data_IF_279529106578
#
_entry.id   IF_279529106578
#
_cell.length_a   1.000
_cell.length_b   1.000
_cell.length_c   1.000
_cell.angle_alpha   90.00
_cell.angle_beta   90.00
_cell.angle_gamma   90.00
#
_symmetry.space_group_name_H-M   'P 1'
#
loop_
_entity.id
_entity.type
_entity.pdbx_description
1 polymer ?
#
# COMPACT_ATOMS: atom_id res chain seq x y z
N UNK A 1 27.05 27.84 -7.77
CA UNK A 1 25.99 26.54 -6.60
C UNK A 1 25.15 27.55 -5.98
N UNK A 2 25.16 28.34 -5.63
CA UNK A 2 24.14 29.48 -4.98
C UNK A 2 22.79 29.71 -6.06
N UNK A 3 22.82 29.44 -6.93
CA UNK A 3 21.51 29.78 -8.10
C UNK A 3 21.08 28.60 -8.32
N UNK A 4 21.34 27.13 -8.22
CA UNK A 4 20.90 26.05 -8.54
C UNK A 4 19.64 25.70 -7.34
N UNK A 5 19.78 26.12 -5.97
CA UNK A 5 19.11 26.09 -5.24
C UNK A 5 18.19 27.07 -4.85
N UNK A 6 18.00 28.18 -5.68
CA UNK A 6 17.19 29.14 -5.69
C UNK A 6 16.51 28.49 -6.74
N UNK A 7 16.24 28.23 -7.65
CA UNK A 7 15.40 27.31 -8.81
C UNK A 7 14.39 26.16 -8.22
N UNK A 8 15.05 25.50 -6.81
CA UNK A 8 14.32 24.64 -6.09
C UNK A 8 13.09 24.79 -5.43
N UNK A 9 12.86 25.69 -5.04
CA UNK A 9 11.88 26.26 -4.14
C UNK A 9 10.65 26.72 -4.61
N UNK A 10 10.79 26.62 -6.08
CA UNK A 10 9.06 26.74 -7.46
C UNK A 10 8.43 25.32 -7.01
N UNK A 11 8.35 25.03 -6.08
CA UNK A 11 7.26 24.02 -5.68
C UNK A 11 5.68 24.04 -5.38
N UNK A 12 4.98 22.82 -5.62
CA UNK A 12 3.54 22.65 -5.92
C UNK A 12 3.19 21.62 -4.32
N UNK A 13 2.02 21.78 -3.73
CA UNK A 13 1.40 21.22 -3.06
C UNK A 13 0.29 20.13 -3.67
N UNK A 14 1.09 18.69 -3.60
CA UNK A 14 -0.27 18.31 -4.03
C UNK A 14 -0.75 17.50 -2.57
N UNK A 15 -2.01 16.98 -3.09
CA UNK A 15 -2.61 16.33 -1.51
C UNK A 15 -3.90 14.91 -2.08
N UNK A 16 -3.91 13.80 -2.02
CA UNK A 16 -4.25 12.83 -2.05
C UNK A 16 -5.21 12.27 -0.79
N UNK A 17 -6.03 11.82 -1.06
CA UNK A 17 -6.79 10.69 -0.11
C UNK A 17 -7.28 9.67 -0.70
N UNK A 18 -7.26 8.64 -0.66
CA UNK A 18 -7.47 7.53 -0.57
C UNK A 18 -8.30 6.36 0.49
N UNK A 19 -9.20 6.33 -0.30
CA UNK A 19 -10.65 5.35 0.84
C UNK A 19 -10.62 3.59 0.18
N UNK A 20 -9.96 2.77 0.90
CA UNK A 20 -10.16 1.28 0.22
C UNK A 20 -11.03 0.69 1.24
N UNK A 21 -12.14 -0.04 1.19
CA UNK A 21 -12.63 -1.01 1.17
C UNK A 21 -12.57 -2.28 0.93
N UNK A 22 -11.88 -3.44 2.11
CA UNK A 22 -11.53 -4.64 2.00
C UNK A 22 -12.73 -5.13 3.23
N UNK A 23 -12.91 -6.92 2.45
CA UNK A 23 -13.86 -7.69 2.76
C UNK A 23 -13.00 -8.07 4.64
N UNK A 24 -12.13 -8.44 4.09
CA UNK A 24 -10.91 -8.75 5.13
C UNK A 24 -9.58 -8.24 4.68
N UNK A 25 -8.89 -8.58 5.93
CA UNK A 25 -9.21 -8.33 7.52
C UNK A 25 -9.17 -6.77 8.10
N UNK A 26 -9.08 -5.73 6.92
CA UNK A 26 -8.61 -4.53 7.23
C UNK A 26 -10.13 -3.65 7.16
N UNK A 27 -11.02 -3.93 7.12
CA UNK A 27 -12.28 -3.72 6.90
C UNK A 27 -12.15 -2.21 6.19
N UNK A 28 -12.77 -1.10 6.32
CA UNK A 28 -12.46 0.39 6.10
C UNK A 28 -10.94 1.03 5.96
N UNK A 29 -10.21 1.58 5.30
CA UNK A 29 -9.47 1.99 5.66
C UNK A 29 -9.18 3.65 5.10
N UNK A 30 -8.55 5.01 5.82
CA UNK A 30 -8.09 6.04 5.39
C UNK A 30 -6.88 6.50 5.35
N UNK A 31 -6.36 6.39 3.68
CA UNK A 31 -4.70 7.11 4.07
C UNK A 31 -5.38 8.72 3.05
N UNK A 32 -4.48 9.20 3.55
CA UNK A 32 -4.00 10.87 3.26
C UNK A 32 -2.51 11.09 3.00
N UNK A 33 -2.21 11.82 2.09
CA UNK A 33 -0.92 12.55 2.23
C UNK A 33 -0.81 13.54 1.73
N UNK A 34 0.08 14.54 1.84
CA UNK A 34 -0.02 16.32 1.30
C UNK A 34 1.43 16.14 1.51
N UNK A 35 1.88 16.79 0.12
CA UNK A 35 3.70 16.30 -0.60
C UNK A 35 3.96 17.56 -1.01
N UNK A 36 4.97 17.62 -0.47
CA UNK A 36 5.78 19.39 -1.36
C UNK A 36 6.48 19.09 -2.48
N UNK A 37 6.57 19.24 -3.78
CA UNK A 37 7.00 18.62 -5.05
C UNK A 37 8.01 19.37 -5.66
N UNK A 38 9.12 19.15 -6.13
CA UNK A 38 9.92 20.19 -6.60
C UNK A 38 10.31 19.55 -7.81
N UNK A 39 10.84 20.07 -8.64
CA UNK A 39 11.56 19.25 -10.31
C UNK A 39 12.72 19.22 -10.05
N UNK A 40 13.43 18.03 -10.48
CA UNK A 40 14.70 17.80 -10.76
C UNK A 40 15.20 18.94 -11.90
N UNK A 41 16.35 19.06 -11.46
CA UNK A 41 17.36 20.35 -12.63
C UNK A 41 17.29 19.58 -14.55
N UNK A 42 17.65 18.00 -14.15
CA UNK A 42 17.82 17.53 -15.28
C UNK A 42 16.30 17.35 -16.46
N UNK A 43 15.25 17.73 -15.40
CA UNK A 43 13.84 17.99 -16.80
C UNK A 43 14.13 18.02 -17.94
N UNK A 44 13.74 17.13 -18.65
CA UNK A 44 13.63 17.81 -20.14
C UNK A 44 12.16 17.78 -20.71
N UNK A 45 11.38 18.76 -21.57
CA UNK A 45 10.23 18.36 -21.58
C UNK A 45 10.46 17.62 -23.35
N UNK A 46 11.80 17.91 -23.75
CA UNK A 46 11.55 17.09 -25.31
C UNK A 46 11.69 15.73 -25.16
N UNK A 47 11.99 15.23 -24.19
CA UNK A 47 12.00 13.88 -23.85
C UNK A 47 11.01 13.51 -23.29
N UNK A 48 9.98 12.13 -23.25
CA UNK A 48 8.77 11.84 -23.04
C UNK A 48 9.56 11.18 -21.72
N UNK A 49 10.81 10.25 -21.28
CA UNK A 49 11.05 9.74 -20.38
C UNK A 49 11.56 11.09 -19.05
N UNK A 50 11.66 11.81 -19.11
CA UNK A 50 11.90 13.19 -18.52
C UNK A 50 11.15 14.19 -18.01
N UNK A 51 10.22 14.25 -19.14
CA UNK A 51 9.49 15.45 -18.86
C UNK A 51 8.63 15.72 -17.41
N UNK A 52 8.31 14.49 -16.73
CA UNK A 52 7.96 14.62 -15.55
C UNK A 52 8.55 13.91 -14.57
N UNK A 53 9.47 14.03 -14.34
CA UNK A 53 10.72 13.74 -13.16
C UNK A 53 10.70 14.91 -12.17
N UNK A 54 10.46 14.42 -10.35
CA UNK A 54 10.57 15.14 -9.59
C UNK A 54 10.55 14.22 -8.25
N UNK A 55 10.98 15.52 -7.51
CA UNK A 55 11.24 14.57 -5.82
C UNK A 55 10.09 15.42 -4.95
N UNK A 56 9.09 15.00 -4.24
CA UNK A 56 8.25 14.60 -3.35
C UNK A 56 8.45 14.45 -1.82
N UNK A 57 7.92 15.25 -0.97
CA UNK A 57 8.28 14.70 0.06
C UNK A 57 7.00 15.66 1.34
N UNK A 58 6.54 14.79 2.15
CA UNK A 58 5.63 15.32 3.29
C UNK A 58 4.99 14.37 4.17
N UNK A 59 3.82 14.75 4.87
CA UNK A 59 3.24 13.85 5.97
C UNK A 59 2.40 13.26 5.37
N UNK A 60 2.08 11.79 5.80
CA UNK A 60 0.89 10.65 5.40
C UNK A 60 0.24 10.24 6.66
N UNK A 61 -0.78 10.13 6.47
CA UNK A 61 -1.62 9.29 7.49
C UNK A 61 -2.42 8.40 6.75
N UNK A 62 -2.58 6.97 8.04
CA UNK A 62 -3.00 5.92 7.86
C UNK A 62 -4.27 6.13 8.91
N UNK A 63 -5.23 5.52 8.73
CA UNK A 63 -6.23 5.17 9.71
C UNK A 63 -7.10 3.77 9.18
N UNK A 64 -7.36 2.86 10.11
CA UNK A 64 -8.53 1.87 10.06
C UNK A 64 -8.96 1.52 11.26
N UNK A 65 -9.77 0.65 11.07
CA UNK A 65 -10.78 0.12 12.88
C UNK A 65 -9.47 -1.09 14.02
N UNK A 66 -8.24 -0.98 13.06
CA UNK A 66 -7.25 -2.23 13.67
C UNK A 66 -6.20 -1.04 14.17
N UNK A 67 -5.28 -0.16 13.25
CA UNK A 67 -4.28 0.49 13.47
C UNK A 67 -4.55 1.86 13.09
N UNK A 68 -4.02 3.06 13.75
CA UNK A 68 -3.24 4.23 12.98
C UNK A 68 -1.79 4.43 12.65
N UNK A 69 -1.52 4.71 11.87
CA UNK A 69 -0.10 5.35 11.24
C UNK A 69 -0.30 6.59 11.07
N UNK A 70 0.66 7.40 11.43
CA UNK A 70 1.56 9.23 11.19
C UNK A 70 3.09 9.23 10.50
N UNK A 71 3.41 10.00 9.72
CA UNK A 71 4.92 9.81 9.60
C UNK A 71 4.89 10.41 8.45
N UNK A 72 6.34 10.21 7.76
CA UNK A 72 7.09 11.33 6.37
C UNK A 72 7.11 10.38 5.58
N UNK A 73 6.66 10.64 4.47
CA UNK A 73 6.96 9.89 2.91
C UNK A 73 7.66 11.18 2.08
N UNK A 74 8.40 10.70 1.14
CA UNK A 74 9.71 10.71 0.66
C UNK A 74 8.97 9.82 -1.18
N UNK A 75 8.60 10.87 -2.17
CA UNK A 75 8.24 10.24 -3.46
C UNK A 75 9.27 11.01 -4.50
N UNK A 76 10.34 9.84 -4.94
CA UNK A 76 11.12 10.27 -6.05
C UNK A 76 10.66 9.75 -7.71
N UNK A 77 10.56 10.40 -8.58
CA UNK A 77 10.37 10.05 -10.00
C UNK A 77 11.55 10.61 -10.64
N UNK A 78 12.46 9.31 -10.87
CA UNK A 78 13.64 10.09 -11.42
C UNK A 78 13.81 10.08 -12.97
N UNK A 79 12.76 9.38 -13.28
CA UNK A 79 12.68 8.90 -14.83
C UNK A 79 11.08 8.68 -14.71
N UNK A 80 9.94 8.86 -16.01
CA UNK A 80 8.67 8.41 -16.15
C UNK A 80 8.43 7.08 -16.09
N UNK A 81 9.40 6.15 -16.46
CA UNK A 81 9.24 4.63 -15.73
C UNK A 81 9.47 4.04 -14.22
N UNK A 82 9.83 4.79 -13.24
CA UNK A 82 10.42 4.64 -12.13
C UNK A 82 10.14 5.75 -11.49
N UNK A 83 9.29 4.86 -9.93
CA UNK A 83 8.46 5.81 -9.13
C UNK A 83 9.13 5.37 -7.86
N UNK A 84 10.20 5.58 -7.37
CA UNK A 84 10.48 5.44 -5.64
C UNK A 84 9.66 5.91 -4.50
N UNK A 85 8.92 5.85 -3.80
CA UNK A 85 8.28 6.07 -2.45
C UNK A 85 9.20 5.17 -1.30
N UNK A 86 9.55 6.04 -0.10
CA UNK A 86 9.77 5.65 0.79
C UNK A 86 9.10 6.35 2.13
N UNK A 87 8.71 5.61 2.94
CA UNK A 87 7.92 6.04 4.45
C UNK A 87 8.67 5.72 5.46
N UNK A 88 8.62 6.93 6.65
CA UNK A 88 8.71 6.68 8.24
C UNK A 88 7.44 6.82 8.58
N UNK A 89 6.68 5.96 9.86
CA UNK A 89 5.44 6.22 9.94
C UNK A 89 5.60 5.13 11.67
N UNK A 90 5.29 6.52 12.19
CA UNK A 90 4.69 5.25 14.12
C UNK A 90 3.63 4.84 13.46
N UNK A 91 3.48 3.54 14.36
CA UNK A 91 2.00 2.81 14.32
C UNK A 91 1.62 2.20 15.65
N UNK A 92 0.16 2.99 16.05
CA UNK A 92 -0.42 2.01 17.17
C UNK A 92 -1.15 1.65 16.67
N UNK A 93 -1.51 0.10 17.56
CA UNK A 93 -2.72 -0.30 17.28
C UNK A 93 -3.47 -0.68 18.24
N UNK A 94 -4.54 -0.66 17.90
CA UNK A 94 -5.45 -0.58 18.73
C UNK A 94 -6.33 -2.49 19.19
N UNK A 95 -6.69 -2.29 20.83
CA UNK A 95 -7.52 -3.76 21.21
C UNK A 95 -8.83 -3.40 20.75
N UNK A 96 -8.75 -3.96 19.52
CA UNK A 96 -10.02 -4.02 18.67
C UNK A 96 -9.66 -4.44 17.38
N UNK A 97 -10.92 -5.45 17.15
CA UNK A 97 -10.49 -5.77 15.25
C UNK A 97 -9.11 -7.00 15.70
N UNK A 98 -9.21 -7.32 16.72
CA UNK A 98 -7.67 -8.35 16.32
C UNK A 98 -6.19 -7.54 16.11
N UNK A 99 -6.55 -6.37 16.43
CA UNK A 99 -5.27 -5.27 15.87
C UNK A 99 -4.05 -5.70 15.75
N UNK A 100 -3.87 -6.37 17.21
CA UNK A 100 -2.54 -6.77 17.77
C UNK A 100 -2.71 -7.96 18.73
N UNK A 101 -2.58 -9.31 17.81
CA UNK A 101 -2.42 -10.57 18.76
C UNK A 101 -1.66 -11.43 18.37
N UNK A 102 -0.94 -11.71 19.45
CA UNK A 102 0.07 -12.59 20.12
C UNK A 102 0.34 -14.20 19.61
N UNK A 103 1.37 -14.67 18.97
CA UNK A 103 0.94 -16.39 18.84
C UNK A 103 2.59 -16.75 18.81
N UNK A 104 2.91 -17.76 19.35
CA UNK A 104 4.04 -18.78 20.34
C UNK A 104 4.92 -19.18 19.29
N UNK A 105 4.42 -19.67 17.67
CA UNK A 105 5.25 -20.35 16.37
C UNK A 105 4.63 -19.45 15.00
N UNK A 106 5.20 -19.38 14.55
CA UNK A 106 5.11 -18.47 13.22
C UNK A 106 4.63 -19.04 11.82
N UNK A 107 4.09 -20.74 12.33
CA UNK A 107 3.29 -21.42 11.18
C UNK A 107 1.57 -21.61 12.47
N UNK A 108 1.87 -20.79 13.43
CA UNK A 108 0.38 -21.14 14.22
C UNK A 108 -0.53 -20.43 13.40
N UNK A 109 -2.00 -21.30 13.48
CA UNK A 109 -3.28 -21.09 13.06
C UNK A 109 -3.46 -19.36 13.24
N UNK A 110 -4.08 -18.61 12.39
CA UNK A 110 -4.52 -17.36 12.86
C UNK A 110 -5.69 -16.99 12.22
N UNK A 111 -6.35 -18.22 11.73
CA UNK A 111 -7.89 -17.81 10.59
C UNK A 111 -8.78 -16.97 12.29
N UNK A 112 -10.09 -16.57 11.50
CA UNK A 112 -11.04 -16.75 12.20
C UNK A 112 -11.62 -17.05 13.73
N UNK A 113 -11.07 -18.71 13.30
CA UNK A 113 -11.37 -19.50 14.68
C UNK A 113 -10.21 -19.67 15.67
N UNK A 114 -9.09 -19.17 15.58
CA UNK A 114 -7.79 -19.11 15.98
C UNK A 114 -8.15 -17.60 16.84
N UNK A 115 -8.50 -16.83 16.14
CA UNK A 115 -8.66 -15.28 16.85
C UNK A 115 -9.49 -15.37 17.78
N UNK A 116 -10.77 -15.91 17.67
CA UNK A 116 -11.62 -16.36 18.99
C UNK A 116 -11.14 -16.73 19.54
N UNK A 117 -10.19 -18.03 19.60
CA UNK A 117 -9.53 -18.52 20.42
C UNK A 117 -8.11 -17.72 21.44
N UNK A 118 -7.80 -17.04 20.85
CA UNK A 118 -7.25 -16.17 20.92
C UNK A 118 -7.66 -15.04 22.00
N UNK A 119 -8.70 -14.32 21.49
CA UNK A 119 -9.49 -13.68 22.42
C UNK A 119 -9.82 -14.33 24.07
N UNK A 120 -10.20 -16.05 23.90
CA UNK A 120 -10.40 -16.76 25.13
C UNK A 120 -9.11 -16.22 25.69
N UNK A 121 -7.64 -16.48 25.57
CA UNK A 121 -6.68 -16.57 26.13
C UNK A 121 -5.90 -15.43 26.60
N UNK A 122 -6.91 -14.63 26.23
CA UNK A 122 -6.38 -12.99 26.63
C UNK A 122 -4.74 -12.62 25.80
N UNK A 123 -4.91 -13.02 24.67
CA UNK A 123 -3.42 -12.80 23.24
C UNK A 123 -3.94 -11.67 22.56
N UNK A 124 -4.80 -10.79 22.72
CA UNK A 124 -5.04 -9.58 22.44
C UNK A 124 -4.33 -7.90 23.51
N UNK A 125 -3.21 -7.28 22.30
CA UNK A 125 -3.35 -6.74 23.35
C UNK A 125 -2.97 -5.17 22.50
N UNK A 126 -3.36 -3.74 22.63
CA UNK A 126 -2.84 -2.68 22.41
C UNK A 126 -1.08 -2.58 21.92
N UNK A 127 -0.30 -1.81 20.86
CA UNK A 127 1.12 -1.88 21.38
C UNK A 127 0.90 -0.12 20.24
N UNK A 128 2.98 -0.12 19.87
CA UNK A 128 3.38 0.47 19.19
C UNK A 128 4.35 0.64 18.90
N UNK A 129 4.65 1.10 18.04
CA UNK A 129 6.53 0.97 16.91
C UNK A 129 5.99 1.66 15.79
N UNK A 130 7.21 0.98 15.16
CA UNK A 130 7.38 1.84 13.66
C UNK A 130 7.45 1.20 12.61
N UNK A 131 7.48 1.45 11.53
CA UNK A 131 7.32 0.81 10.44
C UNK A 131 7.74 1.77 9.03
N UNK A 132 9.17 1.10 8.61
CA UNK A 132 10.17 2.34 7.43
C UNK A 132 9.95 1.46 6.29
N UNK A 133 9.57 2.17 5.10
CA UNK A 133 8.72 1.23 3.93
C UNK A 133 9.92 1.96 2.51
N UNK A 134 10.11 1.15 1.41
CA UNK A 134 9.86 1.61 0.45
C UNK A 134 9.48 0.93 -0.36
N UNK A 135 9.42 1.25 -1.52
CA UNK A 135 8.39 0.76 -2.79
C UNK A 135 9.16 1.35 -4.21
N UNK A 136 9.85 1.19 -4.51
CA UNK A 136 9.83 0.80 -5.81
C UNK A 136 9.05 0.35 -6.71
N UNK A 137 9.19 1.17 -8.18
CA UNK A 137 7.83 0.91 -8.90
C UNK A 137 8.24 1.03 -10.64
N UNK A 138 7.97 -0.12 -11.50
CA UNK A 138 8.23 0.13 -12.45
C UNK A 138 7.20 0.40 -13.48
N UNK A 139 7.13 1.48 -14.43
CA UNK A 139 5.21 1.24 -14.90
C UNK A 139 5.43 1.92 -16.31
N UNK A 140 4.85 1.41 -17.10
CA UNK A 140 4.85 2.07 -18.90
C UNK A 140 3.36 1.77 -19.60
N UNK A 141 3.15 2.76 -19.99
CA UNK A 141 2.26 2.52 -21.26
C UNK A 141 2.46 2.83 -22.50
N UNK A 142 2.18 1.55 -23.22
CA UNK A 142 2.65 1.33 -24.21
C UNK A 142 0.92 1.06 -25.59
N UNK A 143 0.41 1.85 -25.99
CA UNK A 143 -0.47 2.51 -26.81
C UNK A 143 -1.54 1.92 -25.35
N UNK A 144 -2.62 1.27 -25.90
CA UNK A 144 -3.74 0.78 -24.98
C UNK A 144 -3.29 -0.13 -23.57
N UNK A 145 -1.86 -0.48 -23.54
CA UNK A 145 -1.33 -1.68 -22.73
C UNK A 145 -0.60 -0.73 -21.20
N UNK A 146 -1.25 -0.47 -20.47
CA UNK A 146 -0.15 -0.46 -19.43
C UNK A 146 -0.28 -1.40 -18.63
N UNK A 147 1.46 -1.34 -18.09
CA UNK A 147 1.73 -2.51 -16.96
C UNK A 147 2.58 -1.49 -15.67
N UNK A 148 2.00 -2.21 -14.58
CA UNK A 148 2.85 -1.79 -13.17
C UNK A 148 3.29 -2.31 -12.28
N UNK A 149 4.28 -2.20 -12.45
CA UNK A 149 5.39 -3.82 -10.94
C UNK A 149 5.57 -2.75 -9.70
N UNK A 150 4.93 -2.92 -8.80
CA UNK A 150 5.41 -2.22 -6.92
C UNK A 150 5.90 -3.81 -6.66
N UNK A 151 7.16 -3.18 -6.27
CA UNK A 151 7.92 -4.13 -5.10
C UNK A 151 7.91 -3.19 -3.28
N UNK A 152 7.38 -3.69 -2.95
CA UNK A 152 7.28 -3.24 -1.06
C UNK A 152 8.31 -3.64 -0.80
N UNK A 153 9.12 -3.21 0.37
CA UNK A 153 9.91 -3.68 1.57
C UNK A 153 9.22 -3.12 2.62
N UNK A 154 8.51 -3.11 3.46
CA UNK A 154 8.52 -2.51 4.57
C UNK A 154 8.59 -3.87 6.25
N UNK A 155 9.67 -2.80 6.69
CA UNK A 155 10.31 -2.88 8.20
C UNK A 155 9.68 -2.97 9.21
N UNK A 156 9.03 -3.82 10.39
CA UNK A 156 8.46 -2.67 11.40
C UNK A 156 9.72 -3.55 12.73
N UNK A 157 9.28 -2.52 13.29
CA UNK A 157 9.77 -2.45 14.69
C UNK A 157 8.64 -2.37 15.99
N UNK A 158 8.27 -3.01 16.63
CA UNK A 158 6.92 -3.25 17.15
C UNK A 158 7.77 -3.58 18.72
N UNK A 159 7.37 -2.61 19.76
CA UNK A 159 7.83 -3.15 21.05
C UNK A 159 6.72 -4.34 21.81
N UNK A 160 7.05 -5.44 22.23
CA UNK A 160 6.37 -6.08 22.38
C UNK A 160 5.64 -5.64 23.59
N UNK A 161 4.16 -6.03 23.84
CA UNK A 161 3.23 -5.11 24.76
C UNK A 161 3.22 -6.25 26.12
N UNK A 162 3.10 -4.92 26.88
CA UNK A 162 2.78 -5.63 28.31
C UNK A 162 1.85 -6.85 28.79
N UNK A 163 2.15 -8.21 29.14
CA UNK A 163 1.53 -9.55 28.77
C UNK A 163 1.39 -10.19 27.79
N UNK A 164 2.29 -9.75 26.70
CA UNK A 164 2.24 -10.75 25.54
C UNK A 164 3.84 -11.98 25.72
N UNK A 165 3.25 -13.18 25.39
CA UNK A 165 3.64 -14.07 25.75
C UNK A 165 4.46 -14.87 24.37
N UNK A 166 3.46 -15.03 23.09
CA UNK A 166 4.26 -15.39 21.93
C UNK A 166 5.48 -13.92 21.76
N UNK A 167 6.47 -14.82 20.49
CA UNK A 167 7.08 -14.25 20.01
C UNK A 167 7.31 -13.59 18.62
N UNK A 168 5.88 -13.80 18.35
CA UNK A 168 4.73 -13.57 16.84
C UNK A 168 3.74 -12.43 16.81
N UNK A 169 3.47 -11.81 16.27
CA UNK A 169 1.84 -10.78 16.07
C UNK A 169 1.59 -11.34 14.76
N UNK A 170 0.53 -11.15 14.66
CA UNK A 170 -0.77 -10.63 13.50
C UNK A 170 -0.74 -9.43 12.33
N UNK A 171 0.09 -9.30 11.41
CA UNK A 171 -0.08 -8.07 11.00
C UNK A 171 -1.33 -7.76 10.05
N UNK A 172 -2.27 -7.10 10.27
CA UNK A 172 -3.57 -7.15 9.49
C UNK A 172 -3.88 -6.67 7.87
N UNK A 173 -2.37 -5.48 7.80
CA UNK A 173 -2.38 -5.34 6.32
C UNK A 173 -1.71 -5.82 5.44
N UNK A 174 -0.81 -7.00 5.64
CA UNK A 174 -0.59 -7.96 5.08
C UNK A 174 -1.31 -9.39 5.39
N UNK A 175 -1.73 -9.58 6.31
CA UNK A 175 -2.31 -10.85 6.75
C UNK A 175 -2.02 -12.27 7.08
N UNK A 176 -0.71 -11.68 7.97
CA UNK A 176 0.59 -12.93 8.18
C UNK A 176 1.39 -12.84 9.48
N UNK A 177 1.67 -13.79 9.66
CA UNK A 177 2.29 -13.30 11.48
C UNK A 177 4.15 -12.98 11.01
N UNK A 178 4.22 -11.99 11.40
CA UNK A 178 5.88 -11.19 11.92
C UNK A 178 6.33 -11.79 13.36
N UNK A 179 7.27 -11.46 13.41
CA UNK A 179 8.19 -10.73 14.37
C UNK A 179 7.81 -10.06 15.12
N UNK A 180 8.14 -8.99 16.18
CA UNK A 180 8.10 -7.91 17.11
C UNK A 180 9.50 -7.37 16.13
N UNK A 181 10.26 -7.78 15.41
CA UNK A 181 11.29 -7.09 15.00
C UNK A 181 11.58 -7.89 13.61
N UNK A 182 10.56 -7.39 12.36
CA UNK A 182 10.77 -8.13 11.23
C UNK A 182 10.70 -7.38 9.99
N UNK A 183 10.48 -8.27 8.56
CA UNK A 183 10.38 -7.23 7.26
C UNK A 183 9.29 -8.03 6.57
N UNK A 184 8.71 -7.25 5.64
CA UNK A 184 7.54 -7.86 5.02
C UNK A 184 8.13 -7.59 3.49
N UNK A 185 7.92 -8.79 2.38
CA UNK A 185 8.10 -8.06 1.29
C UNK A 185 7.09 -8.41 0.17
N UNK A 186 6.24 -7.23 -0.51
CA UNK A 186 4.88 -7.75 -1.09
C UNK A 186 5.66 -7.24 -2.58
N UNK A 187 5.50 -8.31 -3.99
CA UNK A 187 5.71 -8.09 -5.25
C UNK A 187 4.38 -8.50 -5.89
N UNK A 188 4.00 -6.84 -6.30
CA UNK A 188 3.00 -6.60 -7.22
C UNK A 188 3.10 -6.18 -8.06
N UNK A 189 1.86 -6.97 -9.21
CA UNK A 189 2.21 -6.94 -10.60
C UNK A 189 1.02 -6.46 -11.18
N UNK A 190 0.58 -5.59 -12.19
CA UNK A 190 -0.50 -5.40 -12.33
C UNK A 190 -0.68 -4.66 -14.33
N UNK A 191 -1.53 -5.41 -14.95
CA UNK A 191 -1.61 -5.36 -16.43
C UNK A 191 -3.03 -4.74 -16.72
N UNK A 192 -3.14 -3.78 -17.93
CA UNK A 192 -4.30 -3.33 -18.54
C UNK A 192 -4.68 -2.81 -19.90
N UNK A 193 -5.59 -3.40 -20.22
CA UNK A 193 -6.15 -2.48 -21.36
C UNK A 193 -7.09 -1.07 -21.14
N UNK A 194 -6.53 -0.22 -21.78
CA UNK A 194 -7.06 1.11 -21.52
C UNK A 194 -8.51 1.15 -23.21
N UNK A 195 -9.48 1.10 -22.43
CA UNK A 195 -10.76 1.41 -23.32
C UNK A 195 -11.25 2.83 -24.42
N UNK A 196 -10.90 3.11 -23.54
CA UNK A 196 -11.09 4.61 -24.41
C UNK A 196 -9.42 5.70 -23.64
N UNK A 197 -9.01 5.79 -24.86
CA UNK A 197 -7.98 7.22 -24.57
C UNK A 197 -8.99 8.22 -24.18
N UNK A 198 -8.38 9.12 -23.17
CA UNK A 198 -9.35 9.95 -23.20
C UNK A 198 -8.61 11.37 -24.56
N UNK A 199 -9.69 11.77 -24.21
CA UNK A 199 -9.50 12.89 -25.85
C UNK A 199 -8.77 13.97 -24.35
N UNK A 200 -8.29 14.84 -25.17
CA UNK A 200 -6.64 15.74 -24.67
C UNK A 200 -7.60 16.80 -23.02
N UNK A 201 -9.06 16.72 -23.45
CA UNK A 201 -9.74 17.78 -22.79
C UNK A 201 -10.41 17.26 -22.00
N UNK A 202 -10.61 15.51 -22.32
CA UNK A 202 -11.32 14.46 -21.18
C UNK A 202 -10.37 13.82 -20.54
N UNK A 203 -10.92 13.44 -19.20
CA UNK A 203 -9.65 12.79 -18.23
C UNK A 203 -10.52 11.36 -17.62
N UNK A 204 -11.63 11.05 -18.55
CA UNK A 204 -12.65 10.06 -17.98
C UNK A 204 -11.76 8.66 -18.58
N UNK A 205 -11.79 7.83 -17.98
CA UNK A 205 -10.90 6.52 -18.41
C UNK A 205 -11.74 5.07 -17.90
N UNK A 206 -11.57 4.01 -18.47
CA UNK A 206 -12.00 2.77 -17.97
C UNK A 206 -10.52 1.73 -18.35
N UNK A 207 -10.44 1.34 -17.30
CA UNK A 207 -8.95 0.22 -17.57
C UNK A 207 -9.62 -1.22 -17.21
N UNK A 208 -9.74 -2.45 -17.39
CA UNK A 208 -9.83 -3.68 -17.39
C UNK A 208 -8.52 -4.60 -17.56
N UNK A 209 -8.46 -5.33 -16.41
CA UNK A 209 -6.70 -6.50 -16.50
C UNK A 209 -7.12 -7.09 -15.27
N UNK A 210 -5.67 -7.38 -14.86
CA UNK A 210 -5.60 -8.41 -13.86
C UNK A 210 -4.21 -8.04 -12.72
N UNK A 211 -4.38 -8.23 -11.63
CA UNK A 211 -3.64 -8.26 -10.81
C UNK A 211 -2.85 -9.04 -9.99
N UNK A 212 -1.60 -9.29 -9.97
CA UNK A 212 -1.17 -10.20 -9.43
C UNK A 212 -0.55 -9.74 -7.61
N UNK A 213 -0.38 -10.26 -6.87
CA UNK A 213 0.18 -10.40 -5.23
C UNK A 213 1.04 -11.67 -4.73
N UNK A 214 2.51 -11.01 -4.33
CA UNK A 214 2.96 -12.58 -3.98
C UNK A 214 4.00 -11.95 -2.77
N UNK A 215 3.31 -12.26 -1.27
CA UNK A 215 4.01 -11.65 -0.06
C UNK A 215 4.64 -13.05 0.42
N UNK A 216 5.63 -12.23 1.16
CA UNK A 216 7.03 -12.92 1.89
C UNK A 216 7.13 -12.02 3.41
N UNK A 217 6.77 -12.90 4.45
CA UNK A 217 7.38 -12.47 5.74
C UNK A 217 9.06 -13.17 6.10
N UNK A 218 10.09 -12.21 6.37
CA UNK A 218 10.89 -12.88 6.55
C UNK A 218 11.30 -13.66 8.02
N UNK A 219 11.10 -13.06 8.53
CA UNK A 219 11.02 -14.14 10.01
C UNK A 219 10.39 -15.19 10.03
N UNK A 220 9.22 -15.21 9.85
CA UNK A 220 8.51 -16.29 9.82
C UNK A 220 8.21 -17.39 8.50
N UNK A 221 8.83 -16.64 7.79
CA UNK A 221 8.87 -17.40 6.07
C UNK A 221 7.83 -17.56 5.45
N UNK A 222 6.64 -16.75 6.10
CA UNK A 222 5.00 -16.74 5.60
C UNK A 222 5.04 -16.59 4.59
N UNK A 223 3.87 -16.81 3.32
CA UNK A 223 3.75 -16.66 1.61
C UNK A 223 2.27 -16.36 1.58
N UNK A 224 2.15 -15.74 0.84
CA UNK A 224 0.53 -15.41 0.41
C UNK A 224 1.01 -14.73 -1.24
N UNK A 225 0.27 -15.68 -2.07
CA UNK A 225 -0.18 -15.28 -3.63
C UNK A 225 -1.30 -15.20 -3.60
N UNK A 226 -2.01 -13.95 -4.46
CA UNK A 226 -3.12 -13.83 -4.90
C UNK A 226 -3.40 -13.22 -6.33
N UNK A 227 -4.09 -13.57 -7.16
CA UNK A 227 -4.48 -13.24 -8.74
C UNK A 227 -6.07 -13.06 -8.97
N UNK A 228 -6.62 -11.65 -9.79
CA UNK A 228 -7.00 -12.54 -10.37
C UNK A 228 -7.82 -10.93 -10.48
N UNK A 229 -8.76 -10.20 -11.42
CA UNK A 229 -9.28 -9.23 -12.45
C UNK A 229 -9.24 -7.92 -11.33
N UNK A 230 -8.94 -7.11 -12.03
CA UNK A 230 -9.34 -5.74 -11.78
C UNK A 230 -9.97 -4.51 -12.81
N UNK A 231 -10.30 -3.78 -12.29
CA UNK A 231 -10.88 -2.39 -13.22
C UNK A 231 -10.90 -1.41 -11.77
N UNK A 232 -10.55 -0.41 -13.14
CA UNK A 232 -9.72 0.95 -12.74
C UNK A 232 -10.98 2.16 -13.55
N UNK A 233 -11.74 2.76 -13.13
CA UNK A 233 -12.64 3.66 -13.62
C UNK A 233 -12.93 5.15 -13.18
N UNK A 234 -12.61 6.18 -13.74
CA UNK A 234 -12.77 7.59 -13.89
C UNK A 234 -14.41 7.96 -14.33
N UNK A 235 -15.44 8.39 -13.77
CA UNK A 235 -16.29 8.42 -14.67
C UNK A 235 -16.61 9.93 -14.77
N UNK A 236 -15.46 10.88 -14.25
CA UNK A 236 -16.04 12.24 -14.67
C UNK A 236 -14.10 13.24 -14.34
N UNK A 237 -13.93 14.16 -14.76
CA UNK A 237 -13.52 14.87 -14.52
C UNK A 237 -13.12 16.01 -12.77
N UNK A 238 -14.46 15.73 -12.66
CA UNK A 238 -14.93 16.30 -11.19
C UNK A 238 -14.51 16.14 -10.00
N UNK A 239 -13.75 16.95 -9.59
CA UNK A 239 -13.21 16.64 -8.37
C UNK A 239 -13.72 16.03 -6.94
N UNK A 240 -14.95 16.22 -7.38
CA UNK A 240 -15.71 15.40 -6.43
C UNK A 240 -15.89 13.94 -6.81
N UNK A 241 -15.79 13.87 -7.71
CA UNK A 241 -16.10 12.11 -8.41
C UNK A 241 -14.80 11.66 -8.44
N UNK A 242 -14.40 10.43 -7.22
CA UNK A 242 -13.10 9.89 -7.45
C UNK A 242 -12.93 8.85 -8.58
N UNK A 243 -11.64 8.55 -8.66
CA UNK A 243 -11.38 6.94 -9.05
C UNK A 243 -11.33 6.10 -8.42
N UNK A 244 -12.66 5.07 -8.77
CA UNK A 244 -12.69 4.06 -8.56
C UNK A 244 -11.90 2.79 -8.75
N UNK A 245 -11.20 1.73 -7.75
CA UNK A 245 -10.87 1.01 -8.12
C UNK A 245 -10.68 -0.65 -7.76
N UNK A 246 -11.40 -1.41 -8.28
CA UNK A 246 -12.05 -2.95 -7.74
C UNK A 246 -11.47 -3.68 -8.14
N UNK A 247 -10.30 -4.94 -7.57
CA UNK A 247 -10.55 -6.13 -7.73
C UNK A 247 -10.50 -7.17 -6.83
N UNK A 248 -10.93 -8.12 -7.46
CA UNK A 248 -11.66 -9.74 -6.88
C UNK A 248 -10.45 -10.81 -6.76
N UNK A 249 -9.65 -10.89 -6.05
CA UNK A 249 -8.42 -11.84 -6.35
C UNK A 249 -8.46 -13.10 -5.45
N UNK A 250 -8.59 -14.50 -5.93
CA UNK A 250 -8.49 -16.22 -5.98
C UNK A 250 -6.96 -15.89 -4.81
N UNK A 251 -6.74 -16.36 -3.66
CA UNK A 251 -5.69 -17.39 -2.66
C UNK A 251 -5.20 -18.35 -3.91
N UNK A 252 -4.31 -18.33 -4.55
CA UNK A 252 -3.15 -19.48 -5.10
C UNK A 252 -2.24 -20.12 -4.08
N UNK A 253 -1.69 -19.36 -3.56
CA UNK A 253 -1.04 -19.76 -2.37
C UNK A 253 -1.60 -18.89 -0.64
N UNK A 254 -1.67 -19.90 -0.12
CA UNK A 254 -1.72 -19.05 1.11
C UNK A 254 -1.86 -20.03 2.59
N UNK A 255 -1.31 -19.91 3.56
CA UNK A 255 -1.19 -20.89 4.97
C UNK A 255 -2.32 -20.63 5.99
N UNK A 256 -3.32 -19.82 5.70
CA UNK A 256 -4.06 -19.17 6.51
C UNK A 256 -5.73 -19.19 5.41
N UNK A 257 -5.28 -18.92 4.18
CA UNK A 257 -7.31 -18.29 3.55
C UNK A 257 -7.07 -19.48 2.41
N UNK A 258 -7.87 -20.24 2.41
CA UNK A 258 -8.44 -21.06 0.68
C UNK A 258 -9.08 -19.58 0.02
N UNK A 259 -8.85 -20.35 -1.22
CA UNK A 259 -9.19 -20.02 -2.25
C UNK A 259 -10.74 -18.92 -2.49
N UNK A 260 -11.02 -19.77 -1.73
CA UNK A 260 -12.58 -18.96 -1.72
C UNK A 260 -13.12 -18.95 0.04
N UNK A 261 -13.58 -17.89 0.32
CA UNK A 261 -14.17 -16.44 -0.45
C UNK A 261 -12.51 -15.94 -1.05
N UNK A 262 -12.91 -15.17 -2.35
CA UNK A 262 -12.13 -14.46 -2.42
C UNK A 262 -11.50 -12.79 -1.49
N UNK A 263 -10.26 -12.51 -1.93
CA UNK A 263 -9.91 -11.04 -1.66
C UNK A 263 -10.47 -10.34 -2.75
N UNK A 264 -11.50 -9.43 -1.64
CA UNK A 264 -11.76 -8.38 -2.34
C UNK A 264 -11.47 -6.97 -1.87
N UNK A 265 -11.45 -6.34 -2.52
CA UNK A 265 -11.01 -4.57 -2.17
C UNK A 265 -11.79 -3.50 -3.61
N UNK A 266 -12.83 -2.58 -2.64
CA UNK A 266 -13.12 -1.56 -3.32
C UNK A 266 -12.23 -0.40 -3.12
N UNK A 267 -11.30 0.27 -3.89
CA UNK A 267 -10.73 1.68 -3.25
C UNK A 267 -10.97 3.14 -4.34
N UNK A 268 -11.34 4.10 -3.83
CA UNK A 268 -12.09 5.56 -4.30
C UNK A 268 -10.82 6.03 -3.17
N UNK A 269 -10.03 7.29 -4.71
CA UNK A 269 -9.15 8.33 -5.00
C UNK A 269 -9.80 9.47 -5.58
N UNK A 270 -9.22 10.51 -4.52
CA UNK A 270 -9.28 12.13 -4.43
C UNK A 270 -7.72 12.40 -4.95
N UNK A 271 -7.67 13.52 -5.57
CA UNK A 271 -6.48 14.72 -5.83
C UNK A 271 -7.20 15.77 -6.16
#
# INVERSE_FOLDING_TARGET
>A
MLLLFQAALAGTWAMEHQIPITVFPLGTRYLGTAEYRTKFPWQNKDDELFEDVYFAAGPELELCPVYARAGGRIHVVPVAVLDITADFVGVGYFDAFNGMTDFDAPGDDHSEAAFETASVLARRHSGYGYKLGVTPTLQAKVSHLIVALPQEFAHFVIEPPEGATGDYWYEAQYDTLLRWDDTVMVNSGMAFWEFDEPAEDDKRFFWLGARFDHQLAFGTEERSMKLGPMAVFRPSQSRWVPTTALFVQAYLESQIRSPLPPYIVAAFFWN
#
